data_IF_088767023773
#
_entry.id   IF_088767023773
#
_cell.length_a   1.000
_cell.length_b   1.000
_cell.length_c   1.000
_cell.angle_alpha   90.00
_cell.angle_beta   90.00
_cell.angle_gamma   90.00
#
_symmetry.space_group_name_H-M   'P 1'
#
loop_
_entity.id
_entity.type
_entity.pdbx_description
1 polymer ?
#
# COMPACT_ATOMS: atom_id res chain seq x y z
N UNK A 1 23.58 -47.08 -93.68
CA UNK A 1 23.68 -47.13 -92.02
C UNK A 1 22.96 -46.30 -91.03
N UNK A 2 22.25 -47.00 -90.17
CA UNK A 2 20.93 -47.08 -89.48
C UNK A 2 21.72 -46.42 -88.04
N UNK A 3 21.73 -44.87 -87.31
CA UNK A 3 22.50 -44.91 -85.96
C UNK A 3 21.06 -45.57 -85.10
N UNK A 4 21.57 -46.12 -83.95
CA UNK A 4 20.35 -46.50 -82.86
C UNK A 4 20.69 -45.11 -81.65
N UNK A 5 19.35 -44.41 -82.11
CA UNK A 5 19.03 -43.97 -80.81
C UNK A 5 18.81 -44.19 -79.67
N UNK A 6 20.06 -43.64 -78.97
CA UNK A 6 19.86 -44.16 -77.39
C UNK A 6 18.77 -43.31 -76.07
N UNK A 7 17.62 -43.62 -75.76
CA UNK A 7 16.84 -43.15 -75.23
C UNK A 7 17.42 -43.24 -73.66
N UNK A 8 18.23 -41.77 -73.20
CA UNK A 8 18.36 -41.89 -71.82
C UNK A 8 17.20 -41.92 -71.22
N UNK A 9 17.17 -42.82 -70.63
CA UNK A 9 15.86 -42.62 -69.37
C UNK A 9 16.45 -41.69 -68.13
N UNK A 10 15.83 -41.00 -68.21
CA UNK A 10 16.05 -40.01 -66.94
C UNK A 10 15.58 -40.28 -65.71
N UNK A 11 15.68 -40.89 -64.85
CA UNK A 11 15.05 -41.65 -63.60
C UNK A 11 15.27 -40.51 -62.90
N UNK A 12 14.11 -39.47 -62.49
CA UNK A 12 13.88 -38.56 -61.63
C UNK A 12 14.02 -38.84 -60.65
N UNK A 13 14.68 -39.36 -59.76
CA UNK A 13 14.54 -39.70 -58.16
C UNK A 13 13.73 -39.00 -57.69
N UNK A 14 12.50 -39.36 -57.17
CA UNK A 14 12.08 -38.17 -56.03
C UNK A 14 12.94 -37.51 -54.67
N UNK A 15 12.96 -36.46 -54.50
CA UNK A 15 13.70 -36.26 -53.27
C UNK A 15 12.94 -37.12 -51.93
N UNK A 16 13.65 -37.93 -51.56
CA UNK A 16 13.60 -38.42 -50.15
C UNK A 16 12.96 -37.92 -49.30
N UNK A 17 11.64 -38.01 -49.34
CA UNK A 17 10.38 -37.66 -48.60
C UNK A 17 10.75 -38.42 -47.07
N UNK A 18 11.53 -37.53 -46.09
CA UNK A 18 12.14 -38.47 -44.95
C UNK A 18 11.92 -39.25 -44.13
N UNK A 19 12.71 -39.79 -44.12
CA UNK A 19 12.71 -41.16 -43.57
C UNK A 19 12.19 -41.48 -41.66
N UNK A 20 11.50 -40.27 -41.89
CA UNK A 20 10.76 -40.02 -40.91
C UNK A 20 9.71 -40.24 -39.91
N UNK A 21 8.92 -41.45 -40.64
CA UNK A 21 7.95 -42.38 -39.95
C UNK A 21 8.69 -43.33 -39.52
N UNK A 22 10.06 -43.35 -39.85
CA UNK A 22 10.62 -44.73 -39.25
C UNK A 22 11.05 -43.99 -37.23
N UNK A 23 11.28 -43.29 -37.50
CA UNK A 23 11.80 -42.34 -36.55
C UNK A 23 10.84 -42.53 -35.19
N UNK A 24 10.96 -43.41 -33.38
CA UNK A 24 10.64 -43.04 -32.47
C UNK A 24 10.21 -41.37 -32.49
N UNK A 25 9.55 -41.59 -31.01
CA UNK A 25 9.76 -39.98 -30.22
C UNK A 25 10.29 -39.51 -30.14
N UNK A 26 10.84 -39.94 -29.26
CA UNK A 26 12.50 -39.81 -28.81
C UNK A 26 13.78 -38.94 -29.95
N UNK A 27 13.86 -39.86 -31.03
CA UNK A 27 14.54 -39.23 -32.31
C UNK A 27 14.37 -38.26 -32.74
N UNK A 28 12.96 -38.01 -33.25
CA UNK A 28 11.98 -36.88 -33.38
C UNK A 28 12.36 -36.21 -32.67
N UNK A 29 12.18 -35.65 -31.16
CA UNK A 29 12.70 -34.78 -30.49
C UNK A 29 14.24 -34.54 -30.71
N UNK A 30 15.03 -35.31 -31.05
CA UNK A 30 16.31 -34.88 -30.61
C UNK A 30 16.35 -34.30 -32.48
N UNK A 31 16.12 -34.55 -33.31
CA UNK A 31 15.96 -34.00 -34.98
C UNK A 31 15.25 -32.56 -34.61
N UNK A 32 14.37 -32.61 -33.92
CA UNK A 32 13.66 -31.26 -33.85
C UNK A 32 15.05 -30.14 -32.65
N UNK A 33 15.23 -30.63 -32.11
CA UNK A 33 16.06 -30.33 -31.05
C UNK A 33 17.53 -30.02 -31.74
N UNK A 34 18.11 -30.61 -32.63
CA UNK A 34 18.67 -29.76 -33.47
C UNK A 34 18.57 -28.89 -34.48
N UNK A 35 17.74 -28.95 -34.84
CA UNK A 35 16.93 -27.84 -35.66
C UNK A 35 16.38 -26.43 -35.20
N UNK A 36 16.90 -26.53 -33.62
CA UNK A 36 15.98 -25.59 -32.80
C UNK A 36 14.75 -25.36 -32.28
N UNK A 37 14.08 -26.37 -32.68
CA UNK A 37 12.51 -26.51 -32.91
C UNK A 37 12.64 -26.76 -31.34
N UNK A 38 13.39 -26.37 -30.44
CA UNK A 38 13.27 -27.06 -29.15
C UNK A 38 11.66 -26.67 -28.06
N UNK A 39 10.57 -25.96 -28.35
CA UNK A 39 9.29 -26.61 -27.87
C UNK A 39 8.88 -27.98 -28.50
N UNK A 40 9.18 -28.37 -29.69
CA UNK A 40 8.56 -29.85 -29.90
C UNK A 40 9.72 -30.67 -29.68
N UNK A 41 10.81 -30.62 -29.94
CA UNK A 41 11.69 -31.10 -28.77
C UNK A 41 11.39 -31.94 -27.56
N UNK A 42 10.83 -30.49 -26.66
CA UNK A 42 10.81 -30.61 -25.15
C UNK A 42 9.52 -31.70 -24.72
N UNK A 43 8.20 -31.25 -26.03
CA UNK A 43 7.24 -32.24 -25.72
C UNK A 43 7.40 -33.77 -26.22
N UNK A 44 8.77 -34.12 -27.06
CA UNK A 44 8.79 -35.26 -27.10
C UNK A 44 9.83 -36.59 -26.63
N UNK A 45 10.62 -35.49 -26.18
CA UNK A 45 12.14 -36.32 -25.04
C UNK A 45 10.96 -36.45 -23.95
N UNK A 46 11.10 -37.93 -23.46
CA UNK A 46 11.03 -38.89 -22.52
C UNK A 46 12.03 -38.62 -21.31
N UNK A 47 13.25 -38.17 -21.75
CA UNK A 47 14.04 -38.02 -20.51
C UNK A 47 14.06 -36.75 -20.16
N UNK A 48 13.89 -36.69 -18.50
CA UNK A 48 13.95 -35.52 -18.07
C UNK A 48 15.12 -34.73 -17.95
N UNK A 49 16.54 -35.07 -17.96
CA UNK A 49 17.48 -33.87 -18.55
C UNK A 49 17.43 -33.72 -19.82
N UNK A 50 17.05 -34.02 -20.75
CA UNK A 50 16.89 -33.80 -22.22
C UNK A 50 15.76 -32.81 -22.44
N UNK A 51 14.57 -32.89 -21.69
CA UNK A 51 13.46 -31.99 -21.59
C UNK A 51 13.67 -31.10 -20.84
N UNK A 52 14.51 -31.05 -20.10
CA UNK A 52 14.83 -29.57 -19.45
C UNK A 52 16.12 -28.57 -19.96
N UNK A 53 16.99 -29.55 -20.90
CA UNK A 53 17.56 -28.64 -21.67
C UNK A 53 16.54 -27.92 -22.77
N UNK A 54 16.06 -28.56 -23.23
CA UNK A 54 14.40 -27.73 -24.41
C UNK A 54 13.55 -26.87 -23.35
N UNK A 55 13.39 -27.33 -22.40
CA UNK A 55 12.61 -26.07 -21.65
C UNK A 55 13.40 -24.94 -21.42
N UNK A 56 15.05 -25.27 -21.06
CA UNK A 56 15.50 -23.76 -20.81
C UNK A 56 15.82 -23.15 -21.76
N UNK A 57 16.21 -23.88 -23.15
CA UNK A 57 16.24 -23.26 -24.53
C UNK A 57 14.81 -21.82 -24.70
N UNK A 58 14.00 -22.76 -24.58
CA UNK A 58 13.00 -22.46 -24.69
C UNK A 58 12.45 -20.38 -23.89
N UNK A 59 12.96 -21.15 -22.99
CA UNK A 59 12.96 -19.53 -21.70
C UNK A 59 11.67 -20.45 -21.06
N UNK A 60 11.66 -21.42 -20.69
CA UNK A 60 10.30 -22.25 -19.91
C UNK A 60 11.50 -22.96 -18.50
N UNK A 61 11.76 -21.51 -17.34
CA UNK A 61 12.55 -21.88 -16.68
C UNK A 61 11.59 -22.65 -15.52
N UNK A 62 10.52 -22.16 -15.37
CA UNK A 62 9.80 -23.25 -14.32
C UNK A 62 9.81 -25.00 -14.81
N UNK A 63 9.54 -25.16 -16.35
CA UNK A 63 9.42 -26.29 -16.47
C UNK A 63 10.74 -26.95 -16.63
N UNK A 64 12.12 -25.98 -16.98
CA UNK A 64 13.34 -26.75 -16.90
C UNK A 64 13.98 -27.24 -15.69
N UNK A 65 13.37 -26.33 -14.75
CA UNK A 65 13.46 -26.75 -12.96
C UNK A 65 12.87 -28.08 -13.00
N UNK A 66 11.86 -27.95 -12.95
CA UNK A 66 11.17 -29.32 -12.58
C UNK A 66 11.68 -30.35 -12.89
N UNK A 67 12.44 -30.31 -14.34
CA UNK A 67 12.86 -31.61 -15.13
C UNK A 67 14.13 -31.84 -14.58
N UNK A 68 14.67 -30.69 -14.66
CA UNK A 68 16.53 -30.76 -13.87
C UNK A 68 16.01 -31.89 -12.59
N UNK A 69 15.55 -31.70 -11.77
CA UNK A 69 15.34 -31.49 -10.18
C UNK A 69 14.58 -33.15 -10.61
N UNK A 70 14.24 -33.66 -11.04
CA UNK A 70 13.29 -35.29 -11.22
C UNK A 70 14.69 -36.25 -12.09
N UNK A 71 15.78 -35.63 -12.59
CA UNK A 71 17.31 -36.43 -12.90
C UNK A 71 17.72 -37.34 -11.78
N UNK A 72 17.58 -38.34 -11.97
CA UNK A 72 17.92 -39.59 -11.43
C UNK A 72 19.14 -40.33 -11.86
N UNK A 73 19.44 -39.91 -13.34
CA UNK A 73 20.37 -40.77 -13.92
C UNK A 73 22.14 -40.30 -13.49
N UNK A 74 22.80 -40.93 -12.67
CA UNK A 74 24.30 -40.58 -11.91
C UNK A 74 24.78 -39.73 -13.13
N UNK A 75 25.44 -40.05 -14.26
CA UNK A 75 25.97 -39.32 -15.45
C UNK A 75 26.00 -37.94 -15.96
N UNK A 76 24.18 -37.78 -15.43
CA UNK A 76 24.24 -36.39 -16.08
C UNK A 76 23.53 -35.65 -14.69
N UNK A 77 23.78 -36.41 -13.35
CA UNK A 77 22.42 -35.83 -12.02
C UNK A 77 23.72 -33.71 -12.03
N UNK A 78 25.03 -34.20 -11.86
CA UNK A 78 26.14 -33.01 -11.75
C UNK A 78 25.30 -31.61 -12.79
N UNK A 79 25.54 -32.38 -14.17
CA UNK A 79 24.69 -31.31 -15.00
C UNK A 79 23.54 -31.21 -14.90
N UNK A 80 22.87 -31.74 -14.69
CA UNK A 80 21.20 -31.53 -13.59
C UNK A 80 21.19 -30.62 -12.84
N UNK A 81 21.95 -30.75 -12.05
CA UNK A 81 22.14 -29.96 -10.70
C UNK A 81 22.54 -28.55 -11.24
N UNK A 82 23.62 -28.03 -12.09
CA UNK A 82 23.88 -26.96 -12.87
C UNK A 82 23.27 -26.32 -12.95
N UNK A 83 22.15 -27.63 -14.25
CA UNK A 83 21.03 -26.27 -15.02
C UNK A 83 19.83 -26.05 -14.08
N UNK A 84 19.52 -26.75 -13.07
CA UNK A 84 18.78 -26.56 -12.01
C UNK A 84 19.20 -25.41 -11.35
N UNK A 85 20.42 -25.03 -10.34
CA UNK A 85 20.66 -23.62 -10.25
C UNK A 85 20.24 -22.67 -10.83
N UNK A 86 20.82 -22.59 -12.68
CA UNK A 86 20.72 -22.04 -13.71
C UNK A 86 19.89 -21.47 -14.45
N UNK A 87 18.43 -22.58 -13.57
CA UNK A 87 16.85 -22.15 -14.19
C UNK A 87 16.20 -21.51 -13.08
N UNK A 88 16.58 -21.58 -11.58
CA UNK A 88 16.25 -21.12 -10.82
C UNK A 88 16.77 -19.61 -10.39
N UNK A 89 17.68 -19.51 -10.83
CA UNK A 89 18.74 -18.02 -10.96
C UNK A 89 17.65 -16.90 -12.24
N UNK A 90 17.47 -17.81 -13.32
CA UNK A 90 16.28 -17.32 -14.15
C UNK A 90 15.17 -16.69 -13.63
N UNK A 91 14.58 -17.81 -12.72
CA UNK A 91 13.26 -17.67 -11.64
C UNK A 91 13.50 -16.39 -11.12
N UNK A 92 14.68 -16.19 -10.59
CA UNK A 92 14.72 -15.22 -9.33
C UNK A 92 14.80 -15.96 -7.91
N UNK A 93 14.55 -17.51 -8.17
CA UNK A 93 14.74 -17.79 -6.80
C UNK A 93 16.26 -17.91 -6.57
N UNK A 94 17.31 -17.02 -6.30
CA UNK A 94 18.47 -16.88 -5.95
C UNK A 94 18.62 -18.17 -4.25
N UNK A 95 17.68 -18.08 -3.99
CA UNK A 95 17.89 -18.98 -2.45
C UNK A 95 18.06 -20.51 -3.05
N UNK A 96 17.17 -20.63 -4.11
CA UNK A 96 17.46 -21.93 -4.44
C UNK A 96 18.71 -22.06 -5.37
N UNK A 97 19.09 -21.27 -6.05
CA UNK A 97 19.79 -20.93 -6.99
C UNK A 97 21.04 -21.46 -6.04
N UNK A 98 21.24 -20.91 -5.57
CA UNK A 98 22.57 -21.45 -4.48
C UNK A 98 22.63 -22.53 -3.99
N UNK A 99 21.49 -23.24 -3.57
CA UNK A 99 21.76 -24.33 -3.15
C UNK A 99 21.96 -25.44 -3.96
N UNK A 100 21.21 -25.29 -4.81
CA UNK A 100 21.67 -25.94 -6.72
C UNK A 100 23.21 -25.78 -6.55
N UNK A 101 23.84 -25.01 -6.56
CA UNK A 101 25.47 -24.75 -6.89
C UNK A 101 26.23 -25.13 -5.82
N UNK A 102 25.72 -24.69 -4.51
CA UNK A 102 26.24 -25.21 -3.44
C UNK A 102 26.86 -27.16 -3.46
N UNK A 103 25.03 -27.80 -3.78
CA UNK A 103 25.47 -29.30 -4.21
C UNK A 103 26.22 -29.80 -5.27
N UNK A 104 26.35 -28.46 -6.56
CA UNK A 104 27.47 -29.49 -7.74
C UNK A 104 29.07 -29.27 -6.80
N UNK A 105 29.34 -28.28 -6.34
CA UNK A 105 30.62 -27.99 -5.70
C UNK A 105 30.71 -28.41 -4.71
N UNK A 106 29.90 -29.60 -3.74
CA UNK A 106 30.27 -30.43 -3.09
C UNK A 106 30.87 -31.64 -3.55
N UNK A 107 30.41 -32.32 -4.62
CA UNK A 107 30.70 -33.30 -5.57
C UNK A 107 32.20 -32.89 -6.50
N UNK A 108 32.11 -31.43 -7.24
CA UNK A 108 32.86 -31.01 -7.58
C UNK A 108 33.66 -29.90 -7.49
N UNK A 109 34.93 -29.51 -6.68
CA UNK A 109 34.95 -28.22 -6.06
C UNK A 109 35.22 -27.40 -6.93
N UNK A 110 36.00 -28.06 -7.96
CA UNK A 110 36.83 -27.23 -8.96
C UNK A 110 35.77 -27.08 -10.02
N UNK A 111 34.43 -27.04 -10.24
CA UNK A 111 33.71 -26.58 -10.98
C UNK A 111 33.07 -25.41 -11.29
N UNK A 112 34.18 -24.55 -11.92
CA UNK A 112 34.28 -23.04 -12.45
C UNK A 112 32.92 -22.30 -12.48
N UNK A 113 32.46 -22.90 -13.08
CA UNK A 113 30.73 -22.15 -13.80
C UNK A 113 30.45 -22.15 -12.14
N UNK A 114 29.95 -22.87 -11.94
CA UNK A 114 29.27 -23.18 -10.65
C UNK A 114 29.42 -22.42 -9.37
N UNK A 115 31.14 -22.34 -9.44
CA UNK A 115 31.62 -21.26 -8.58
C UNK A 115 31.05 -19.86 -8.70
N UNK A 116 31.40 -19.67 -10.29
CA UNK A 116 30.97 -18.06 -10.50
C UNK A 116 29.46 -17.96 -10.48
N UNK A 117 28.89 -19.03 -10.71
CA UNK A 117 27.15 -18.42 -10.91
C UNK A 117 26.62 -18.30 -9.41
N UNK A 118 27.46 -19.54 -8.39
CA UNK A 118 27.31 -19.12 -6.62
C UNK A 118 27.35 -17.79 -6.31
N UNK A 119 28.79 -17.36 -6.46
CA UNK A 119 28.53 -15.82 -5.89
C UNK A 119 27.86 -14.33 -6.24
N UNK A 120 27.45 -15.23 -8.33
CA UNK A 120 26.28 -14.10 -8.72
C UNK A 120 25.11 -14.04 -7.77
N UNK A 121 24.65 -15.72 -7.77
CA UNK A 121 23.14 -15.96 -6.79
C UNK A 121 23.46 -15.19 -5.18
N UNK A 122 24.58 -15.07 -4.35
CA UNK A 122 24.71 -14.75 -2.98
C UNK A 122 24.88 -13.53 -3.23
N UNK A 123 24.96 -12.74 -4.47
CA UNK A 123 24.98 -11.49 -4.79
C UNK A 123 23.73 -10.70 -4.82
N UNK A 124 22.94 -11.35 -5.83
CA UNK A 124 21.73 -11.12 -6.03
C UNK A 124 20.62 -11.20 -4.90
N UNK A 125 20.61 -12.53 -3.91
CA UNK A 125 19.98 -12.84 -2.55
C UNK A 125 20.19 -11.87 -1.83
N UNK A 126 21.92 -11.31 -1.41
CA UNK A 126 22.13 -9.76 -0.47
C UNK A 126 21.41 -8.76 -0.97
N UNK A 127 21.18 -8.60 -2.21
CA UNK A 127 20.46 -7.58 -2.76
C UNK A 127 18.99 -7.03 -2.57
N UNK A 128 18.68 -8.39 -2.74
CA UNK A 128 17.09 -8.53 -2.16
C UNK A 128 16.65 -8.11 -0.89
N UNK A 129 17.63 -8.72 0.58
CA UNK A 129 17.42 -8.56 1.13
C UNK A 129 17.66 -6.71 1.89
N UNK A 130 18.55 -6.51 1.00
CA UNK A 130 19.03 -5.11 1.37
C UNK A 130 17.51 -4.23 0.96
N UNK A 131 17.09 -4.67 0.03
CA UNK A 131 16.04 -3.99 -0.72
C UNK A 131 14.28 -3.74 0.47
N UNK A 132 14.75 -5.35 0.84
CA UNK A 132 13.28 -5.81 1.77
C UNK A 132 13.80 -4.74 2.86
N UNK A 133 14.72 -5.07 3.63
CA UNK A 133 14.96 -4.16 4.55
C UNK A 133 14.88 -2.59 4.63
N UNK A 134 14.89 -2.29 3.73
CA UNK A 134 14.90 -0.85 3.24
C UNK A 134 13.43 -0.31 3.04
N UNK A 135 12.82 -0.68 2.40
CA UNK A 135 11.41 -0.61 1.89
C UNK A 135 10.11 -0.87 3.50
N UNK A 136 10.90 -1.77 4.64
CA UNK A 136 10.14 -2.00 5.72
C UNK A 136 10.50 -1.29 6.14
N UNK A 137 11.58 -0.54 6.37
CA UNK A 137 11.98 0.98 7.07
C UNK A 137 11.32 2.03 6.74
N UNK A 138 11.14 2.50 5.11
CA UNK A 138 10.25 3.29 4.60
C UNK A 138 8.71 3.00 5.21
N UNK A 139 8.04 2.23 5.02
CA UNK A 139 7.03 1.63 5.44
C UNK A 139 6.62 2.06 7.03
N UNK A 140 7.61 1.30 7.80
CA UNK A 140 7.88 2.24 9.68
C UNK A 140 7.38 3.30 9.63
N UNK A 141 8.44 4.17 8.71
CA UNK A 141 8.61 5.79 8.99
C UNK A 141 7.42 6.29 7.90
N UNK A 142 6.88 5.71 7.41
CA UNK A 142 5.11 6.45 6.77
C UNK A 142 4.38 6.47 7.91
N UNK A 143 4.09 5.09 8.40
CA UNK A 143 3.29 4.72 9.42
C UNK A 143 3.89 6.01 10.71
N UNK A 144 4.59 6.21 11.27
CA UNK A 144 5.14 6.99 12.23
C UNK A 144 4.51 8.66 12.12
N UNK A 145 4.81 8.47 10.18
CA UNK A 145 4.92 10.22 10.25
C UNK A 145 2.95 10.52 10.16
N UNK A 146 1.92 9.38 9.88
CA UNK A 146 0.76 9.24 9.76
C UNK A 146 0.30 9.05 11.22
N UNK A 147 1.11 8.97 11.89
CA UNK A 147 0.34 8.78 13.51
C UNK A 147 0.63 9.61 14.27
N UNK A 148 1.95 10.96 14.27
CA UNK A 148 1.89 11.91 14.19
C UNK A 148 1.32 12.97 13.99
N UNK A 149 0.35 12.86 12.62
CA UNK A 149 0.16 14.00 12.02
C UNK A 149 -1.52 13.60 12.82
N UNK A 150 -1.99 12.95 12.97
CA UNK A 150 -3.23 12.16 13.66
C UNK A 150 -3.21 13.27 15.00
N UNK A 151 -2.16 12.77 15.85
CA UNK A 151 -1.84 13.42 17.04
C UNK A 151 -1.69 14.59 16.90
N UNK A 152 -1.39 15.13 15.98
CA UNK A 152 -1.18 16.93 15.96
C UNK A 152 -2.59 17.46 15.45
N UNK A 153 -3.47 16.77 14.71
CA UNK A 153 -4.82 17.33 14.67
C UNK A 153 -5.84 16.81 15.71
N UNK A 154 -5.50 15.78 16.72
CA UNK A 154 -6.43 15.47 17.89
C UNK A 154 -5.98 16.94 18.88
N UNK A 155 -4.67 16.94 18.60
CA UNK A 155 -4.44 18.11 19.85
C UNK A 155 -5.21 19.41 19.19
N UNK A 156 -4.79 20.09 17.86
CA UNK A 156 -5.23 20.79 17.55
C UNK A 156 -7.15 20.89 17.87
N UNK A 157 -7.68 19.69 17.61
CA UNK A 157 -9.25 19.58 18.15
C UNK A 157 -9.52 20.10 19.34
N UNK A 158 -8.88 19.86 20.04
CA UNK A 158 -9.15 19.68 21.72
C UNK A 158 -8.81 21.12 22.26
N UNK A 159 -7.47 21.69 21.40
CA UNK A 159 -7.67 23.34 21.71
C UNK A 159 -8.44 23.98 21.60
N UNK A 160 -9.20 23.90 20.19
CA UNK A 160 -10.04 24.60 19.58
C UNK A 160 -11.47 24.38 20.46
N UNK A 161 -11.57 22.91 20.56
CA UNK A 161 -13.21 22.60 21.78
C UNK A 161 -12.89 23.92 22.99
N UNK A 162 -11.29 23.75 23.32
CA UNK A 162 -11.03 24.65 24.92
C UNK A 162 -11.20 25.91 24.98
N UNK A 163 -11.12 26.51 23.58
CA UNK A 163 -11.50 27.86 23.45
C UNK A 163 -12.59 28.33 23.09
N UNK A 164 -13.48 27.41 22.15
CA UNK A 164 -15.06 27.27 22.58
C UNK A 164 -15.86 27.48 23.52
N UNK A 165 -15.27 26.43 24.23
CA UNK A 165 -15.97 26.14 25.84
C UNK A 165 -15.52 27.65 26.71
N UNK A 166 -14.37 28.50 26.55
CA UNK A 166 -13.84 29.55 27.20
C UNK A 166 -14.53 30.73 26.49
N UNK A 167 -14.81 30.89 25.33
CA UNK A 167 -15.42 31.99 24.86
C UNK A 167 -17.04 31.90 25.33
N UNK A 168 -17.95 30.60 25.30
CA UNK A 168 -19.40 30.75 25.82
C UNK A 168 -18.82 30.92 27.41
N UNK A 169 -18.10 30.25 28.04
CA UNK A 169 -18.49 31.03 29.60
C UNK A 169 -18.50 32.53 30.02
N UNK A 170 -17.22 32.89 28.76
CA UNK A 170 -17.24 34.53 29.16
C UNK A 170 -18.21 35.00 28.66
N UNK A 171 -19.28 34.80 27.53
CA UNK A 171 -20.54 35.13 26.83
C UNK A 171 -21.79 35.15 28.11
N UNK A 172 -21.98 33.75 28.64
CA UNK A 172 -22.58 33.63 29.80
C UNK A 172 -22.25 34.67 31.15
N UNK A 173 -21.12 34.82 31.35
CA UNK A 173 -20.76 35.98 32.31
C UNK A 173 -21.06 37.21 32.24
N UNK A 174 -20.73 37.76 31.17
CA UNK A 174 -21.20 38.91 30.75
C UNK A 174 -22.72 39.40 30.41
N UNK A 175 -23.66 38.13 30.20
CA UNK A 175 -25.13 37.87 30.14
C UNK A 175 -25.59 38.47 31.37
N UNK A 176 -24.97 37.65 32.42
CA UNK A 176 -25.41 37.69 34.01
C UNK A 176 -25.27 38.85 34.71
N UNK A 177 -23.84 39.63 34.21
CA UNK A 177 -23.72 40.81 34.30
C UNK A 177 -24.63 42.19 33.87
N UNK A 178 -24.82 42.26 33.07
CA UNK A 178 -26.24 43.06 32.35
C UNK A 178 -27.29 42.73 32.91
N UNK A 179 -27.54 41.54 32.89
CA UNK A 179 -29.04 41.08 33.74
C UNK A 179 -28.76 41.78 35.10
N UNK A 180 -27.66 42.03 36.20
CA UNK A 180 -27.77 42.25 37.63
C UNK A 180 -27.92 43.90 37.70
N UNK A 181 -27.06 44.29 36.24
CA UNK A 181 -27.56 46.02 36.14
C UNK A 181 -28.57 46.45 35.66
N UNK A 182 -29.07 45.86 34.93
CA UNK A 182 -30.79 45.93 34.69
C UNK A 182 -31.36 45.52 36.20
N UNK A 183 -31.85 44.72 36.87
CA UNK A 183 -32.21 44.95 38.16
C UNK A 183 -31.55 46.15 38.72
N UNK A 184 -30.37 46.50 39.25
CA UNK A 184 -30.14 47.42 40.08
C UNK A 184 -30.54 48.66 39.57
N UNK A 185 -30.95 49.41 37.91
CA UNK A 185 -31.23 50.13 37.74
C UNK A 185 -33.56 50.05 37.74
N UNK A 186 -34.03 49.16 37.68
CA UNK A 186 -35.19 48.99 38.28
C UNK A 186 -35.14 49.00 39.27
N UNK A 187 -34.57 48.91 40.44
CA UNK A 187 -34.96 49.06 41.41
C UNK A 187 -34.62 50.53 42.44
N UNK A 188 -33.40 51.31 41.52
CA UNK A 188 -33.45 52.74 42.18
C UNK A 188 -35.20 53.74 41.18
N UNK A 189 -35.36 53.23 40.16
CA UNK A 189 -36.57 53.86 39.42
C UNK A 189 -37.60 53.52 40.28
N UNK A 190 -37.98 52.64 41.27
CA UNK A 190 -39.27 51.91 41.94
C UNK A 190 -39.03 53.26 43.78
N UNK A 191 -37.65 53.31 43.98
CA UNK A 191 -37.41 54.26 45.19
C UNK A 191 -37.54 55.03 44.73
N UNK A 192 -37.85 56.17 42.94
CA UNK A 192 -37.37 56.97 42.92
C UNK A 192 -39.06 57.31 43.02
N UNK A 193 -39.58 56.63 42.64
CA UNK A 193 -41.32 57.18 42.15
C UNK A 193 -42.15 56.52 43.76
N UNK A 194 -41.50 56.19 44.39
CA UNK A 194 -41.91 56.12 46.17
C UNK A 194 -41.66 57.01 46.86
N UNK A 195 -40.58 57.68 46.64
CA UNK A 195 -40.07 59.49 47.11
C UNK A 195 -40.93 60.52 46.36
N UNK A 196 -41.47 60.17 45.00
CA UNK A 196 -42.02 61.00 44.12
C UNK A 196 -43.50 61.23 45.12
N UNK A 197 -44.37 60.06 45.37
CA UNK A 197 -45.84 59.78 46.24
C UNK A 197 -45.82 60.31 46.88
N UNK A 198 -44.66 60.14 48.00
CA UNK A 198 -44.55 60.57 49.28
C UNK A 198 -44.49 62.73 49.59
N UNK A 199 -43.98 63.27 48.76
CA UNK A 199 -44.02 63.94 48.66
C UNK A 199 -45.08 65.06 47.85
N UNK A 200 -45.63 64.32 47.22
CA UNK A 200 -47.17 64.81 46.80
C UNK A 200 -48.34 64.72 47.56
N UNK A 201 -48.67 63.74 48.89
CA UNK A 201 -49.10 63.49 50.02
C UNK A 201 -48.51 64.12 50.97
N UNK A 202 -47.15 64.78 51.45
CA UNK A 202 -47.02 66.30 52.00
C UNK A 202 -48.02 67.13 51.10
N UNK A 203 -47.69 67.69 50.17
CA UNK A 203 -48.18 68.93 49.39
C UNK A 203 -49.63 68.90 49.49
N UNK A 204 -50.57 67.46 49.65
CA UNK A 204 -51.96 67.45 50.10
C UNK A 204 -52.11 67.63 51.13
N UNK A 205 -51.54 67.21 51.91
CA UNK A 205 -51.89 67.80 53.76
C UNK A 205 -51.58 68.93 53.86
N UNK A 206 -50.52 69.58 53.27
CA UNK A 206 -50.06 71.34 54.07
C UNK A 206 -51.32 72.02 53.27
N UNK A 207 -52.04 71.85 51.75
CA UNK A 207 -52.95 72.68 51.45
C UNK A 207 -54.17 72.58 52.14
N UNK A 208 -54.68 71.21 52.66
CA UNK A 208 -55.96 70.84 53.66
C UNK A 208 -56.01 71.70 54.98
N UNK A 209 -54.03 71.68 55.58
CA UNK A 209 -53.95 72.94 56.64
C UNK A 209 -54.06 74.21 56.28
N UNK A 210 -53.97 75.07 55.07
CA UNK A 210 -54.32 76.12 54.72
C UNK A 210 -55.51 76.84 54.81
N UNK A 211 -56.85 75.75 53.96
CA UNK A 211 -58.09 76.00 54.08
C UNK A 211 -58.93 75.81 55.38
N UNK A 212 -58.26 75.01 56.33
CA UNK A 212 -58.72 75.46 57.76
C UNK A 212 -58.04 76.26 58.06
N UNK A 213 -57.23 76.79 57.99
CA UNK A 213 -56.99 78.12 58.69
C UNK A 213 -57.86 79.28 58.40
N UNK A 214 -57.23 79.68 56.80
CA UNK A 214 -58.67 80.94 56.25
C UNK A 214 -60.36 80.39 56.70
N UNK A 215 -60.43 79.38 56.73
CA UNK A 215 -62.25 79.24 57.91
C UNK A 215 -62.43 79.39 58.76
N UNK A 216 -61.16 79.51 59.75
CA UNK A 216 -61.25 79.61 61.03
C UNK A 216 -61.43 81.06 60.98
N UNK A 217 -60.49 81.77 60.63
CA UNK A 217 -60.52 83.28 60.70
C UNK A 217 -61.65 84.22 60.06
N UNK A 218 -62.97 83.32 59.15
CA UNK A 218 -63.73 83.77 58.95
C UNK A 218 -65.02 84.29 60.23
N UNK A 219 -64.49 83.53 60.76
CA UNK A 219 -65.60 83.04 62.17
C UNK A 219 -65.67 83.56 63.10
N UNK A 220 -64.71 84.92 63.31
CA UNK A 220 -64.10 85.93 64.49
C UNK A 220 -64.60 87.42 64.09
N UNK A 221 -64.96 87.66 62.60
CA UNK A 221 -65.38 88.88 62.87
C UNK A 221 -66.83 89.52 62.46
N UNK A 222 -68.01 88.39 63.10
CA UNK A 222 -69.26 88.50 63.50
C UNK A 222 -69.88 88.66 64.68
N UNK A 223 -69.29 88.44 65.43
CA UNK A 223 -69.27 88.92 66.86
C UNK A 223 -69.17 90.46 68.08
#
# INVERSE_FOLDING_TARGET
MKRPLAWIVLILFPPLLGADWFLNQEQRAEEDYNQGHYEEAAKGFEDPYRRGVAHYRTGDYQAASEDFNRVEREEVKQDALYNLGNSRYKLEDYQGAVVAYETVLDSDPDHTDARHNLALAKEKLAQMHTEEEREEEEEEKEDQESESAEQQQQEQQQSEEQQQSGDQQQEQQQSGDEQQEEQQSGDQQQEEQQSGDQQQEEQQSGDQQQEEQQSGDQQQEEQ
#
